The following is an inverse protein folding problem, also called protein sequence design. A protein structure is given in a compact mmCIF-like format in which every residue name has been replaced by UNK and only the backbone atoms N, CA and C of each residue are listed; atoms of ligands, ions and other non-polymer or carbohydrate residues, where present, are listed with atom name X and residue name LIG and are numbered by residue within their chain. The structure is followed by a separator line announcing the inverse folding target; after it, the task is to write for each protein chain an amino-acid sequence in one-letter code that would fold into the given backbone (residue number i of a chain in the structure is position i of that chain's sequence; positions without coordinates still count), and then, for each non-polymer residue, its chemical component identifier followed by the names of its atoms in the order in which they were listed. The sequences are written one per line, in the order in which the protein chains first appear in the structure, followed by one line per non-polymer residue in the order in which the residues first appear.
data_IF_164555675727
#
_entry.id   IF_164555675727
#
_cell.length_a   1.000
_cell.length_b   1.000
_cell.length_c   1.000
_cell.angle_alpha   90.00
_cell.angle_beta   90.00
_cell.angle_gamma   90.00
#
_symmetry.space_group_name_H-M   'P 1'
#
loop_
_entity.id
_entity.type
_entity.pdbx_description
1 polymer ?
#
# COMPACT_ATOMS: atom_id res chain seq x y z
N UNK A 1 -1.67 15.23 -5.84
CA UNK A 1 -1.00 14.00 -5.62
C UNK A 1 -0.10 13.86 -4.10
N UNK A 2 0.46 14.78 -3.58
CA UNK A 2 0.75 14.67 -2.59
C UNK A 2 0.00 14.59 -1.17
N UNK A 3 -0.90 15.27 -1.62
CA UNK A 3 -2.04 14.73 -0.21
C UNK A 3 -2.79 13.31 -0.27
N UNK A 4 -3.37 12.98 -1.52
CA UNK A 4 -3.68 11.64 -1.50
C UNK A 4 -2.82 10.60 -1.25
N UNK A 5 -1.50 10.43 -1.62
CA UNK A 5 -0.46 9.49 -1.15
C UNK A 5 -0.31 9.92 0.74
N UNK A 6 -0.03 11.13 1.21
CA UNK A 6 -0.14 11.51 2.52
C UNK A 6 -1.50 10.13 3.49
N UNK A 7 -2.59 10.82 2.61
CA UNK A 7 -3.79 10.14 3.07
C UNK A 7 -3.79 8.62 3.22
N UNK A 8 -3.70 7.85 2.00
CA UNK A 8 -3.25 6.33 1.56
C UNK A 8 -2.59 6.10 2.56
N UNK A 9 -1.42 6.67 2.68
CA UNK A 9 -0.01 6.35 3.96
C UNK A 9 -0.76 6.37 5.23
N UNK A 10 -1.61 7.71 5.72
CA UNK A 10 -2.30 7.41 7.07
C UNK A 10 -2.99 6.17 7.12
N UNK A 11 -3.93 5.93 6.20
CA UNK A 11 -4.82 4.98 6.40
C UNK A 11 -4.32 3.65 6.22
N UNK A 12 -3.36 2.89 5.70
CA UNK A 12 -2.40 1.67 5.71
C UNK A 12 -1.46 1.66 7.27
N UNK A 13 -1.43 2.69 7.61
CA UNK A 13 -0.84 3.00 9.35
C UNK A 13 -1.78 2.72 10.33
N UNK A 14 -2.82 3.22 9.99
CA UNK A 14 -4.33 3.05 10.57
C UNK A 14 -4.56 1.58 10.97
N UNK A 15 -4.25 0.83 9.72
CA UNK A 15 -4.40 -0.32 9.74
C UNK A 15 -3.73 -1.53 10.27
N UNK A 16 -2.32 -1.18 10.76
CA UNK A 16 -1.19 -1.41 11.36
C UNK A 16 0.08 -1.84 10.62
N UNK A 17 -0.22 -1.36 9.27
CA UNK A 17 0.67 -1.52 7.95
C UNK A 17 2.24 -1.05 8.55
N UNK A 18 3.16 -1.44 8.32
CA UNK A 18 4.87 -0.51 7.92
C UNK A 18 4.76 -0.17 6.80
N UNK A 19 5.03 0.56 6.76
CA UNK A 19 5.92 1.65 5.45
C UNK A 19 6.90 1.14 4.96
N UNK A 20 7.80 0.51 4.18
CA UNK A 20 9.00 -0.01 3.70
C UNK A 20 8.90 1.14 2.34
N UNK A 21 10.61 2.28 2.16
CA UNK A 21 10.80 2.61 0.82
C UNK A 21 12.11 2.33 0.46
N UNK A 22 12.77 1.15 1.34
CA UNK A 22 14.18 1.23 0.95
C UNK A 22 14.53 -0.69 1.40
N UNK A 23 15.63 -1.25 0.83
CA UNK A 23 15.86 -2.42 1.18
C UNK A 23 16.75 -2.65 2.40
N UNK A 24 17.25 -3.52 2.86
CA UNK A 24 17.83 -4.00 3.90
C UNK A 24 19.41 -3.04 3.44
N UNK A 25 19.70 -3.12 2.12
CA UNK A 25 20.83 -2.37 1.75
C UNK A 25 20.94 -1.13 1.73
N UNK A 26 19.89 -0.51 2.55
CA UNK A 26 19.94 1.11 1.85
C UNK A 26 19.22 1.34 0.64
N UNK A 27 18.75 0.53 -0.70
CA UNK A 27 18.11 0.64 -1.90
C UNK A 27 17.21 0.52 -1.90
N UNK A 28 16.71 2.58 -2.70
CA UNK A 28 15.20 2.70 -2.50
C UNK A 28 14.64 1.85 -3.72
N UNK A 29 13.43 1.42 -3.11
CA UNK A 29 12.45 0.19 -3.98
C UNK A 29 12.20 0.71 -4.88
N UNK A 30 12.11 2.18 -5.27
CA UNK A 30 11.09 3.03 -6.34
C UNK A 30 9.87 3.25 -6.32
N UNK A 31 9.49 2.69 -5.09
CA UNK A 31 7.66 2.36 -4.75
C UNK A 31 7.94 2.58 -3.29
N UNK A 32 6.24 2.54 -2.79
CA UNK A 32 6.23 2.77 -1.14
C UNK A 32 5.53 1.30 -1.58
N UNK A 33 6.12 0.32 -0.14
CA UNK A 33 5.68 -0.65 0.32
C UNK A 33 4.79 -0.43 1.69
N UNK A 34 3.72 -1.24 1.84
CA UNK A 34 2.95 -1.34 3.03
C UNK A 34 2.71 -2.98 3.49
N UNK A 35 3.39 -3.34 4.15
CA UNK A 35 3.26 -4.57 5.03
C UNK A 35 2.37 -4.70 6.25
N UNK A 36 1.89 -5.86 6.70
CA UNK A 36 1.33 -6.05 7.62
C UNK A 36 1.32 -8.22 7.74
N UNK A 37 1.38 -7.87 8.77
CA UNK A 37 1.24 -9.64 9.27
C UNK A 37 2.38 -10.30 8.56
N UNK A 38 3.50 -9.46 8.02
CA UNK A 38 4.58 -10.00 7.04
C UNK A 38 5.83 -9.78 7.57
N UNK A 39 6.57 -10.19 8.83
CA UNK A 39 7.73 -10.49 9.19
C UNK A 39 8.69 -10.87 8.52
N UNK A 40 10.01 -10.79 9.02
CA UNK A 40 11.35 -10.97 8.33
C UNK A 40 11.43 -12.47 9.07
N UNK A 41 11.60 -13.49 7.44
CA UNK A 41 12.39 -14.92 7.98
C UNK A 41 11.29 -15.46 7.91
N UNK A 42 11.53 -16.94 8.11
CA UNK A 42 11.12 -18.46 8.31
C UNK A 42 9.43 -19.04 9.53
N UNK A 43 8.60 -17.95 9.90
CA UNK A 43 8.35 -17.91 10.48
C UNK A 43 6.67 -18.32 9.59
N UNK A 44 5.63 -18.93 9.67
CA UNK A 44 4.61 -19.27 9.23
C UNK A 44 3.55 -18.13 9.03
N UNK A 45 2.99 -18.22 8.12
CA UNK A 45 1.99 -16.86 8.20
C UNK A 45 0.74 -16.93 9.27
N UNK A 46 1.07 -16.35 9.98
CA UNK A 46 0.11 -16.70 11.06
C UNK A 46 -0.78 -15.33 11.44
N UNK A 47 -1.97 -16.02 10.64
CA UNK A 47 -3.38 -14.64 10.77
C UNK A 47 -2.92 -13.63 9.63
N UNK A 48 -4.18 -12.68 9.67
CA UNK A 48 -4.31 -12.16 8.53
C UNK A 48 -3.31 -11.08 7.90
N UNK A 49 -2.71 -11.09 6.91
CA UNK A 49 -1.69 -10.66 6.57
C UNK A 49 -2.20 -10.09 5.07
N UNK A 50 -1.57 -9.01 4.62
CA UNK A 50 -1.45 -7.72 3.40
C UNK A 50 -0.42 -7.43 3.09
N UNK A 51 -0.07 -6.97 1.99
CA UNK A 51 0.66 -5.98 1.65
C UNK A 51 0.44 -5.37 0.29
N UNK A 52 0.56 -3.80 0.19
CA UNK A 52 0.33 -3.25 -1.03
C UNK A 52 1.55 -2.27 -1.46
N UNK A 53 1.62 -2.51 -2.52
CA UNK A 53 2.61 -1.90 -3.27
C UNK A 53 1.80 -0.11 -3.80
N UNK A 54 2.64 0.41 -3.59
CA UNK A 54 1.90 2.37 -4.38
C UNK A 54 3.43 2.23 -5.33
N UNK A 55 3.40 2.48 -6.82
CA UNK A 55 4.06 2.77 -7.38
C UNK A 55 3.53 4.42 -8.34
N UNK A 56 4.36 5.20 -8.25
CA UNK A 56 3.72 6.51 -9.20
C UNK A 56 4.25 5.99 -10.69
N UNK A 57 4.15 5.81 -11.64
CA UNK A 57 4.37 5.58 -12.82
C UNK A 57 5.12 7.00 -13.73
N UNK A 58 5.83 6.73 -13.94
CA UNK A 58 7.09 7.91 -14.26
C UNK A 58 6.66 8.17 -16.14
N UNK A 59 5.74 7.05 -16.98
CA UNK A 59 5.74 6.72 -17.69
C UNK A 59 4.21 7.81 -18.36
N UNK A 60 3.21 7.46 -17.45
CA UNK A 60 2.29 8.70 -17.53
C UNK A 60 1.47 9.05 -16.83
N UNK A 61 1.31 10.62 -17.48
CA UNK A 61 1.14 11.98 -16.40
C UNK A 61 0.29 11.38 -15.50
N UNK A 62 0.69 11.47 -14.25
CA UNK A 62 0.06 11.44 -12.65
C UNK A 62 -0.55 10.05 -12.21
N UNK A 63 -0.15 8.91 -12.53
CA UNK A 63 -0.61 7.94 -12.84
C UNK A 63 -0.24 6.93 -11.38
N UNK A 64 -1.06 6.34 -10.41
CA UNK A 64 -0.65 6.16 -9.16
C UNK A 64 -1.29 4.41 -9.43
N UNK A 65 -0.11 3.68 -9.33
CA UNK A 65 -0.64 2.11 -9.00
C UNK A 65 -0.87 1.04 -7.85
N UNK A 66 -1.50 0.96 -7.42
CA UNK A 66 -1.82 0.02 -6.04
C UNK A 66 -1.57 -1.49 -6.64
N UNK A 67 -0.86 -2.26 -6.29
CA UNK A 67 -0.90 -3.73 -6.37
C UNK A 67 -1.30 -4.81 -4.78
N UNK A 68 -2.22 -5.21 -4.70
CA UNK A 68 -2.24 -5.35 -3.27
C UNK A 68 -2.36 -7.05 -3.30
N UNK A 69 -1.77 -7.70 -1.99
CA UNK A 69 -1.38 -8.74 -1.78
C UNK A 69 -2.07 -9.38 -0.64
N UNK A 70 -2.61 -10.54 -0.21
CA UNK A 70 -3.71 -10.48 0.88
C UNK A 70 -3.85 -12.04 1.29
N UNK A 71 -3.67 -12.68 2.84
CA UNK A 71 -3.92 -14.08 3.19
C UNK A 71 -5.30 -14.72 2.58
N UNK A 72 -6.30 -13.40 1.72
CA UNK A 72 -7.53 -14.24 2.05
C UNK A 72 -8.24 -13.18 0.36
N UNK A 73 -9.28 -13.66 0.26
CA UNK A 73 -9.85 -12.51 -1.05
C UNK A 73 -10.82 -11.52 0.13
N UNK A 74 -11.29 -11.91 0.89
CA UNK A 74 -12.09 -10.92 1.80
C UNK A 74 -11.58 -9.67 1.76
N UNK A 75 -9.95 -9.75 2.67
CA UNK A 75 -9.17 -8.74 2.80
C UNK A 75 -8.40 -8.27 1.70
N UNK A 76 -8.16 -8.43 0.78
CA UNK A 76 -7.92 -8.16 -0.35
C UNK A 76 -9.18 -7.29 -0.82
N UNK A 77 -9.79 -7.66 -0.87
CA UNK A 77 -11.11 -6.86 -1.60
C UNK A 77 -11.76 -5.59 -0.41
N UNK A 78 -11.15 -5.88 0.92
CA UNK A 78 -11.63 -4.92 1.96
C UNK A 78 -10.47 -3.70 1.49
N UNK A 79 -9.54 -3.99 1.27
CA UNK A 79 -8.14 -3.26 1.03
C UNK A 79 -8.68 -2.14 -0.48
N UNK A 80 -9.29 -3.23 -0.94
CA UNK A 80 -9.06 -2.53 -2.33
C UNK A 80 -10.22 -1.77 -2.39
N UNK A 81 -11.66 -1.96 -1.61
CA UNK A 81 -12.99 -0.63 -1.97
C UNK A 81 -12.27 0.52 -1.00
N UNK A 82 -11.01 0.39 0.39
CA UNK A 82 -10.87 0.75 1.12
C UNK A 82 -9.66 2.30 0.42
N UNK A 83 -8.99 1.66 -0.37
CA UNK A 83 -8.03 2.57 -1.39
C UNK A 83 -8.64 2.97 -2.10
N UNK A 84 -9.87 2.65 -3.28
CA UNK A 84 -10.50 2.82 -4.22
C UNK A 84 -11.75 4.54 -3.68
N UNK A 85 -11.70 3.83 -2.09
CA UNK A 85 -12.51 5.57 -1.51
C UNK A 85 -11.81 6.53 -1.21
N UNK A 86 -10.75 6.36 -1.17
CA UNK A 86 -9.67 7.20 -0.41
C UNK A 86 -9.37 8.02 -2.36
N UNK A 87 -8.68 7.58 -3.09
CA UNK A 87 -8.50 7.90 -4.32
C UNK A 87 -10.11 8.36 -4.86
N UNK A 88 -10.97 8.08 -4.99
CA UNK A 88 -12.58 8.79 -5.53
C UNK A 88 -12.49 10.45 -4.51
N UNK A 89 -12.31 9.80 -3.22
CA UNK A 89 -12.48 11.55 -2.33
C UNK A 89 -11.38 12.64 -3.36
N UNK A 90 -10.50 12.35 -3.85
CA UNK A 90 -9.65 13.23 -4.62
C UNK A 90 -9.99 13.54 -5.53
N UNK A 91 -10.27 12.85 -6.43
CA UNK A 91 -11.28 13.17 -7.73
C UNK A 91 -12.15 13.90 -7.74
N UNK A 92 -13.05 14.13 -6.75
CA UNK A 92 -14.20 14.77 -6.54
C UNK A 92 -13.63 16.17 -6.06
N UNK A 93 -12.56 16.74 -5.73
CA UNK A 93 -12.19 18.03 -5.35
C UNK A 93 -11.41 18.74 -6.14
N UNK A 94 -11.13 18.00 -7.37
CA UNK A 94 -10.42 18.70 -8.56
C UNK A 94 -11.65 19.36 -9.01
#
# INVERSE_FOLDING_TARGET
MQSLLRSVATCMQGLGAQRVTETEEGRTLGATLYRKGLDRGDTPLQGPWFQVFERLSESEDNLVRYEILASDEQLGLSIHHLLTSQISKFNQTT
#
